data_IF_224509322064
#
_entry.id   IF_224509322064
#
_cell.length_a   1.000
_cell.length_b   1.000
_cell.length_c   1.000
_cell.angle_alpha   90.00
_cell.angle_beta   90.00
_cell.angle_gamma   90.00
#
_symmetry.space_group_name_H-M   'P 1'
#
loop_
_entity.id
_entity.type
_entity.pdbx_description
1 polymer ?
#
# COMPACT_ATOMS: atom_id res chain seq x y z
N UNK A 1 -4.70 2.02 1.80
CA UNK A 1 -3.20 1.51 1.98
C UNK A 1 -2.05 2.25 2.76
N UNK A 2 -1.48 1.30 3.99
CA UNK A 2 -0.22 1.84 4.49
C UNK A 2 0.68 0.59 4.93
N UNK A 3 1.69 0.90 4.23
CA UNK A 3 2.91 -0.39 4.52
C UNK A 3 3.46 -0.14 5.59
N UNK A 4 4.15 -1.59 6.47
CA UNK A 4 4.95 -1.32 7.62
C UNK A 4 6.47 -1.89 7.54
N UNK A 5 7.61 -1.33 7.98
CA UNK A 5 8.71 -2.23 8.08
C UNK A 5 8.76 -2.25 10.24
N UNK A 6 8.81 -3.74 10.31
CA UNK A 6 8.54 -4.43 11.26
C UNK A 6 10.04 -5.71 11.61
N UNK A 7 10.37 -5.73 12.26
CA UNK A 7 11.48 -6.31 13.16
C UNK A 7 11.27 -7.83 12.87
N UNK A 8 9.34 -8.21 13.58
CA UNK A 8 9.31 -9.64 13.66
C UNK A 8 8.56 -10.19 12.51
N UNK A 9 8.18 -11.69 12.29
CA UNK A 9 7.75 -12.32 11.44
C UNK A 9 6.57 -11.32 10.76
N UNK A 10 6.38 -10.82 9.35
CA UNK A 10 5.78 -10.46 8.67
C UNK A 10 4.19 -11.15 9.19
N UNK A 11 3.86 -12.35 9.13
CA UNK A 11 2.65 -13.12 9.21
C UNK A 11 2.13 -13.08 10.29
N UNK A 12 2.47 -13.24 11.13
CA UNK A 12 2.76 -12.90 12.88
C UNK A 12 2.05 -11.70 13.41
N UNK A 13 2.55 -10.92 12.38
CA UNK A 13 2.05 -9.57 12.62
C UNK A 13 0.51 -9.27 11.39
N UNK A 14 0.45 -9.69 10.53
CA UNK A 14 -0.93 -10.00 9.91
C UNK A 14 -1.73 -10.67 10.41
N UNK A 15 -1.42 -11.69 11.52
CA UNK A 15 -2.59 -12.51 12.15
C UNK A 15 -3.09 -11.42 13.43
N UNK A 16 -2.06 -10.96 14.14
CA UNK A 16 -2.52 -10.00 15.17
C UNK A 16 -3.36 -8.45 14.82
N UNK A 17 -3.15 -8.15 13.29
CA UNK A 17 -3.87 -7.14 12.38
C UNK A 17 -5.72 -8.01 12.67
N UNK A 18 -5.43 -9.16 11.72
CA UNK A 18 -6.59 -9.46 11.58
C UNK A 18 -7.37 -10.14 12.81
N UNK A 19 -7.16 -10.43 13.80
CA UNK A 19 -7.79 -10.75 14.99
C UNK A 19 -8.16 -9.78 15.68
N UNK A 20 -7.51 -8.77 15.49
CA UNK A 20 -8.02 -6.93 16.29
C UNK A 20 -9.04 -6.19 15.40
N UNK A 21 -8.79 -6.58 13.90
CA UNK A 21 -9.33 -5.43 13.19
C UNK A 21 -10.07 -6.57 11.75
N UNK A 22 -11.10 -7.33 12.10
CA UNK A 22 -11.95 -7.95 10.60
C UNK A 22 -11.64 -7.25 9.39
N UNK A 23 -12.04 -5.99 9.32
CA UNK A 23 -11.95 -4.89 8.51
C UNK A 23 -10.81 -4.13 8.03
N UNK A 24 -9.38 -4.96 8.20
CA UNK A 24 -8.85 -4.69 7.72
C UNK A 24 -8.12 -5.76 6.83
N UNK A 25 -7.50 -5.03 5.56
CA UNK A 25 -6.84 -6.51 5.05
C UNK A 25 -5.20 -6.65 5.38
N UNK A 26 -4.76 -7.66 5.78
CA UNK A 26 -3.21 -7.26 6.14
C UNK A 26 -2.48 -8.38 4.88
N UNK A 27 -1.43 -7.84 4.13
CA UNK A 27 -0.98 -9.10 3.78
C UNK A 27 0.83 -8.68 4.10
N UNK A 28 1.48 -9.92 4.18
CA UNK A 28 3.14 -10.05 4.01
C UNK A 28 3.53 -10.05 3.14
N UNK A 29 4.60 -8.99 3.07
CA UNK A 29 5.21 -8.81 1.11
C UNK A 29 6.38 -9.27 1.97
N UNK A 30 7.30 -9.26 2.85
CA UNK A 30 8.27 -10.00 2.78
C UNK A 30 8.34 -9.99 4.62
N UNK A 31 9.72 -10.68 4.67
CA UNK A 31 9.59 -11.33 6.24
C UNK A 31 9.64 -10.34 7.53
N UNK A 32 9.68 -8.72 6.48
CA UNK A 32 10.17 -7.71 7.92
C UNK A 32 9.14 -6.50 7.41
N UNK A 33 7.88 -6.61 6.30
CA UNK A 33 7.52 -5.77 5.71
C UNK A 33 6.07 -6.02 5.97
N UNK A 34 4.64 -5.71 6.53
CA UNK A 34 3.51 -5.89 5.45
C UNK A 34 2.88 -4.42 4.96
N UNK A 35 1.83 -4.65 4.69
CA UNK A 35 0.92 -3.79 4.05
C UNK A 35 -0.76 -3.97 4.72
N UNK A 36 -1.24 -2.89 4.98
CA UNK A 36 -2.58 -3.20 5.55
C UNK A 36 -3.61 -1.95 4.52
N UNK A 37 -4.40 -2.88 4.01
CA UNK A 37 -5.68 -2.13 3.28
C UNK A 37 -7.02 -1.96 4.23
N UNK A 38 -7.80 -1.34 3.28
CA UNK A 38 -9.09 -0.92 4.00
C UNK A 38 -9.65 0.27 2.99
N UNK A 39 -11.41 0.07 2.88
CA UNK A 39 -11.82 1.31 1.94
C UNK A 39 -11.83 2.47 3.01
N UNK A 40 -11.81 2.42 4.12
CA UNK A 40 -11.78 3.60 4.98
C UNK A 40 -10.67 3.81 5.43
N UNK A 41 -10.25 5.33 5.83
CA UNK A 41 -9.03 5.57 6.50
C UNK A 41 -8.10 4.65 7.38
N UNK A 42 -7.11 4.25 7.13
CA UNK A 42 -6.40 3.18 7.90
C UNK A 42 -5.52 4.64 9.05
N UNK A 43 -6.03 4.31 10.18
CA UNK A 43 -5.18 4.75 11.87
C UNK A 43 -3.69 4.01 12.19
N UNK A 44 -2.67 4.73 11.48
CA UNK A 44 -1.56 4.34 12.12
C UNK A 44 -1.07 3.71 13.18
N UNK A 45 -1.17 4.71 14.09
CA UNK A 45 -1.40 5.30 16.33
C UNK A 45 -1.51 3.78 16.16
N UNK A 46 -3.32 2.87 16.48
CA UNK A 46 -3.46 2.11 16.84
C UNK A 46 -2.86 0.86 16.53
N UNK A 47 -2.58 1.01 14.95
CA UNK A 47 -1.83 -0.13 14.35
C UNK A 47 -0.23 -0.23 14.54
N UNK A 48 0.36 0.71 15.46
CA UNK A 48 1.70 0.88 15.74
C UNK A 48 2.05 0.10 17.19
N UNK A 49 0.72 0.65 18.02
CA UNK A 49 0.84 0.20 19.09
C UNK A 49 0.78 -1.21 19.19
N UNK A 50 -0.66 -1.88 18.55
CA UNK A 50 -0.83 -3.46 18.99
C UNK A 50 0.23 -4.14 18.35
N UNK A 51 1.29 -4.17 17.15
CA UNK A 51 2.78 -4.61 17.08
C UNK A 51 3.49 -4.32 18.05
N UNK A 52 3.73 -2.99 18.83
CA UNK A 52 4.96 -2.76 19.68
C UNK A 52 4.51 -3.52 20.97
N UNK A 53 2.98 -3.86 21.23
CA UNK A 53 2.40 -4.47 22.55
C UNK A 53 2.69 -5.95 22.16
N UNK A 54 2.45 -6.72 20.82
CA UNK A 54 2.98 -7.93 20.61
C UNK A 54 4.86 -7.93 20.54
N UNK A 55 5.74 -6.73 20.75
CA UNK A 55 6.93 -7.04 21.53
C UNK A 55 7.62 -6.65 19.47
N UNK A 56 7.01 -6.03 18.61
CA UNK A 56 7.47 -6.39 17.01
C UNK A 56 7.88 -4.57 17.38
N UNK A 57 9.17 -3.95 16.94
CA UNK A 57 9.39 -3.25 16.51
C UNK A 57 8.94 -2.50 15.39
N UNK A 58 8.58 -1.29 15.02
CA UNK A 58 8.11 -0.48 13.89
C UNK A 58 9.41 0.33 13.45
N UNK A 59 10.04 0.48 12.72
CA UNK A 59 10.75 1.45 12.12
C UNK A 59 10.06 2.46 11.20
N UNK A 60 8.98 1.80 10.17
CA UNK A 60 8.61 3.06 9.75
C UNK A 60 7.27 2.18 9.32
N UNK A 61 6.23 3.59 9.43
CA UNK A 61 5.29 3.57 8.63
C UNK A 61 4.59 3.96 6.90
N UNK A 62 4.77 3.87 5.56
CA UNK A 62 4.27 4.60 5.14
C UNK A 62 2.90 4.73 4.31
N UNK A 63 2.26 5.58 3.71
CA UNK A 63 1.06 5.62 2.80
C UNK A 63 1.28 5.60 1.73
N UNK A 64 0.76 4.27 1.11
CA UNK A 64 0.71 4.16 -0.15
C UNK A 64 -0.12 4.62 -0.67
N UNK A 65 -0.06 5.78 -2.21
CA UNK A 65 -0.80 6.10 -2.51
C UNK A 65 -0.22 5.78 -4.54
N UNK A 66 -1.16 4.92 -4.99
CA UNK A 66 -0.79 4.53 -5.93
C UNK A 66 -0.71 5.54 -7.47
N UNK A 67 -0.47 5.35 -8.23
CA UNK A 67 -0.62 6.54 -9.42
C UNK A 67 -1.71 5.72 -10.01
N UNK A 68 -2.36 7.25 -10.76
CA UNK A 68 -3.34 7.04 -12.04
C UNK A 68 -3.00 5.88 -12.89
N UNK A 69 -1.63 6.03 -13.29
CA UNK A 69 -0.98 4.56 -14.26
C UNK A 69 -1.16 3.97 -13.87
N UNK A 70 -1.28 3.68 -12.57
CA UNK A 70 -1.04 2.25 -11.60
C UNK A 70 -2.47 1.43 -11.46
N UNK A 71 -3.45 2.25 -11.33
CA UNK A 71 -4.72 1.93 -11.22
C UNK A 71 -5.44 2.24 -12.56
N UNK A 72 -4.93 2.30 -13.47
CA UNK A 72 -5.82 2.22 -14.74
C UNK A 72 -5.09 1.23 -15.27
N UNK A 73 -3.81 0.64 -15.07
CA UNK A 73 -3.60 -0.64 -15.30
C UNK A 73 -4.43 -1.75 -14.81
N UNK A 74 -4.70 -1.47 -13.40
CA UNK A 74 -5.12 -2.64 -12.50
C UNK A 74 -6.86 -2.67 -13.56
N UNK A 75 -6.75 -1.49 -13.38
CA UNK A 75 -9.07 -1.73 -13.41
C UNK A 75 -8.98 -2.51 -14.77
N UNK A 76 -8.15 -1.53 -15.95
CA UNK A 76 -8.53 -1.59 -17.54
C UNK A 76 -7.65 -2.72 -18.25
N UNK A 77 -6.55 -3.27 -17.64
CA UNK A 77 -5.78 -4.38 -18.39
C UNK A 77 -4.90 -3.31 -19.45
N UNK A 78 -4.77 -2.27 -19.31
CA UNK A 78 -4.41 -1.44 -20.48
C UNK A 78 -3.13 -1.26 -20.09
N UNK A 79 -1.94 -1.53 -20.11
CA UNK A 79 -0.36 -1.73 -19.87
C UNK A 79 0.10 0.16 -19.93
N UNK A 80 0.95 0.61 -18.69
CA UNK A 80 1.36 1.93 -18.98
C UNK A 80 2.18 2.77 -20.15
N UNK A 81 2.73 1.40 -21.46
CA UNK A 81 3.19 1.98 -22.05
C UNK A 81 2.09 2.14 -23.40
N UNK A 82 1.21 1.65 -23.42
CA UNK A 82 -0.11 2.53 -24.31
C UNK A 82 -0.51 3.90 -23.77
N UNK A 83 -0.53 4.07 -22.75
CA UNK A 83 -0.73 5.28 -22.12
C UNK A 83 0.09 6.34 -22.11
N UNK A 84 1.41 6.42 -22.12
CA UNK A 84 2.13 7.76 -22.33
C UNK A 84 2.08 7.93 -23.68
N UNK A 85 2.08 7.23 -24.94
CA UNK A 85 2.05 7.10 -26.19
C UNK A 85 0.83 8.09 -26.24
N UNK A 86 -0.24 8.08 -25.96
CA UNK A 86 -1.26 9.49 -25.94
C UNK A 86 -0.94 10.58 -25.33
N UNK A 87 -0.52 10.82 -23.82
CA UNK A 87 0.20 12.07 -23.26
C UNK A 87 1.55 12.95 -24.52
N UNK A 88 2.36 11.83 -25.22
CA UNK A 88 2.96 12.54 -26.03
C UNK A 88 2.70 13.01 -27.53
N UNK A 89 1.13 12.23 -27.93
CA UNK A 89 0.97 13.31 -28.93
C UNK A 89 -0.20 14.11 -28.21
N UNK A 90 -0.35 14.37 -27.89
CA UNK A 90 -1.48 15.66 -27.07
C UNK A 90 -0.53 16.89 -26.96
N UNK A 91 1.05 16.29 -26.29
CA UNK A 91 1.87 17.56 -26.42
C UNK A 91 2.46 18.55 -27.62
N UNK A 92 2.29 17.75 -28.81
CA UNK A 92 2.63 18.29 -30.23
C UNK A 92 1.81 19.26 -31.01
N UNK A 93 0.66 19.87 -30.28
CA UNK A 93 -0.63 20.61 -30.84
C UNK A 93 -0.22 22.02 -30.23
N UNK A 94 0.30 22.31 -29.86
CA UNK A 94 0.65 24.11 -29.48
C UNK A 94 2.24 24.98 -29.85
N UNK A 95 2.19 25.26 -31.01
CA UNK A 95 3.08 26.37 -31.78
C UNK A 95 2.94 26.24 -33.09
N UNK A 96 2.04 27.63 -33.31
CA UNK A 96 2.04 28.68 -34.17
C UNK A 96 2.65 30.23 -33.62
#
# INVERSE_FOLDING_TARGET
MVQFSVTNEADDACEAIAAEWPNLQCQALTAGQIRVESPEPVHVGPLVRLLEDRGAEVSEARKLQPSLEDVFVEITGIEAGAMKQEKEKAGKGGGR
#
